data_IF_196274757192
#
_entry.id   IF_196274757192
#
_cell.length_a   1.000
_cell.length_b   1.000
_cell.length_c   1.000
_cell.angle_alpha   90.00
_cell.angle_beta   90.00
_cell.angle_gamma   90.00
#
_symmetry.space_group_name_H-M   'P 1'
#
loop_
_entity.id
_entity.type
_entity.pdbx_description
1 polymer ?
#
# COMPACT_ATOMS: atom_id res chain seq x y z
N UNK A 1 8.62 6.10 -22.00
CA UNK A 1 7.32 6.26 -22.88
C UNK A 1 6.60 5.11 -23.54
N UNK A 2 7.11 4.16 -23.41
CA UNK A 2 7.22 2.89 -23.85
C UNK A 2 5.72 2.06 -23.08
N UNK A 3 5.76 2.39 -21.59
CA UNK A 3 4.56 2.06 -20.73
C UNK A 3 3.35 2.66 -21.06
N UNK A 4 3.25 4.16 -21.02
CA UNK A 4 1.87 5.04 -21.42
C UNK A 4 0.57 4.44 -21.04
N UNK A 5 0.74 3.78 -19.93
CA UNK A 5 -0.28 4.30 -18.31
C UNK A 5 -0.67 5.32 -17.53
N UNK A 6 -1.23 6.54 -17.94
CA UNK A 6 -1.59 7.65 -17.09
C UNK A 6 -1.87 7.47 -15.45
N UNK A 7 -3.01 6.69 -15.56
CA UNK A 7 -3.78 6.47 -14.47
C UNK A 7 -3.24 5.33 -13.56
N UNK A 8 -2.35 4.28 -13.91
CA UNK A 8 -1.22 3.31 -13.06
C UNK A 8 -1.04 3.94 -12.54
N UNK A 9 0.04 5.33 -13.55
CA UNK A 9 0.71 6.23 -12.61
C UNK A 9 0.20 6.93 -11.72
N UNK A 10 -0.86 7.39 -11.68
CA UNK A 10 -0.72 8.46 -10.77
C UNK A 10 -2.01 8.00 -9.72
N UNK A 11 -2.22 6.81 -9.84
CA UNK A 11 -3.03 5.39 -8.89
C UNK A 11 -1.71 4.80 -7.54
N UNK A 12 -0.69 4.59 -8.45
CA UNK A 12 0.53 4.41 -7.51
C UNK A 12 1.58 5.68 -6.81
N UNK A 13 1.37 6.93 -7.51
CA UNK A 13 1.79 8.45 -6.71
C UNK A 13 1.38 8.66 -5.78
N UNK A 14 -0.12 8.81 -5.72
CA UNK A 14 -1.42 8.58 -4.54
C UNK A 14 -1.58 7.69 -3.53
N UNK A 15 -1.10 6.27 -3.64
CA UNK A 15 -0.39 5.67 -2.98
C UNK A 15 1.04 5.76 -1.98
N UNK A 16 1.84 5.91 -2.92
CA UNK A 16 3.23 6.60 -2.43
C UNK A 16 2.95 7.55 -0.99
N UNK A 17 2.40 8.68 -1.70
CA UNK A 17 1.83 9.69 -0.84
C UNK A 17 1.30 9.25 0.66
N UNK A 18 0.18 8.76 0.26
CA UNK A 18 -0.76 7.60 1.37
C UNK A 18 0.39 7.58 2.81
N UNK A 19 1.13 6.71 2.04
CA UNK A 19 2.06 5.76 2.87
C UNK A 19 3.20 6.77 3.34
N UNK A 20 3.41 7.96 2.67
CA UNK A 20 4.71 9.03 3.03
C UNK A 20 3.75 9.56 4.35
N UNK A 21 2.38 9.49 3.96
CA UNK A 21 1.46 10.51 5.39
C UNK A 21 1.55 9.50 6.44
N UNK A 22 1.33 8.17 5.81
CA UNK A 22 1.10 7.06 7.33
C UNK A 22 2.67 7.43 8.28
N UNK A 23 3.30 7.05 7.26
CA UNK A 23 4.43 7.20 7.85
C UNK A 23 4.73 8.87 9.19
N UNK A 24 4.63 10.15 8.58
CA UNK A 24 4.41 11.19 9.37
C UNK A 24 3.26 10.79 10.74
N UNK A 25 2.72 10.18 10.41
CA UNK A 25 1.32 10.13 11.99
C UNK A 25 2.08 9.38 12.89
N UNK A 26 3.11 7.96 11.96
CA UNK A 26 3.81 7.32 13.26
C UNK A 26 4.73 8.57 14.00
N UNK A 27 5.37 9.12 13.46
CA UNK A 27 6.68 9.82 13.92
C UNK A 27 6.18 10.96 14.81
N UNK A 28 4.55 11.26 14.72
CA UNK A 28 3.98 12.21 15.29
C UNK A 28 3.66 12.04 16.52
N UNK A 29 3.08 10.31 16.76
CA UNK A 29 2.64 9.29 17.19
C UNK A 29 3.94 9.28 18.84
N UNK A 30 4.98 8.78 18.24
CA UNK A 30 6.14 8.47 18.79
C UNK A 30 6.42 9.53 19.54
N UNK A 31 6.44 11.15 19.00
CA UNK A 31 7.06 12.21 19.64
C UNK A 31 5.95 12.48 20.74
N UNK A 32 4.47 12.58 20.77
CA UNK A 32 3.26 12.29 21.30
C UNK A 32 3.71 11.82 22.46
N UNK A 33 3.98 10.53 22.25
CA UNK A 33 4.45 9.74 23.46
C UNK A 33 5.53 10.28 24.32
N UNK A 34 6.19 10.44 24.02
CA UNK A 34 7.67 10.84 24.57
C UNK A 34 9.24 10.04 24.13
N UNK A 35 8.54 9.19 23.29
CA UNK A 35 9.49 8.24 22.21
C UNK A 35 10.60 9.41 21.44
N UNK A 36 11.60 8.77 21.48
CA UNK A 36 12.58 8.98 20.39
C UNK A 36 12.23 8.26 18.70
N UNK A 37 12.57 8.98 17.73
CA UNK A 37 12.31 9.02 16.67
C UNK A 37 13.72 8.14 16.25
N UNK A 38 13.97 7.38 15.75
CA UNK A 38 15.63 7.11 14.99
C UNK A 38 15.16 6.40 14.24
N UNK A 39 15.92 7.54 12.89
CA UNK A 39 15.67 6.84 11.32
C UNK A 39 16.88 5.99 10.59
N UNK A 40 16.65 5.08 9.94
CA UNK A 40 17.59 3.86 9.54
C UNK A 40 17.22 4.23 7.81
N UNK A 41 18.59 3.77 6.96
CA UNK A 41 18.64 3.56 5.45
C UNK A 41 17.28 3.01 5.03
N UNK A 42 16.57 3.65 4.30
CA UNK A 42 15.79 3.18 3.32
C UNK A 42 16.17 2.55 2.17
N UNK A 43 15.94 1.11 2.26
CA UNK A 43 16.76 0.44 0.57
C UNK A 43 15.52 0.63 -0.28
N UNK A 44 16.14 0.54 -1.70
CA UNK A 44 15.51 1.10 -2.80
C UNK A 44 14.61 -0.36 -3.21
N UNK A 45 13.30 -0.55 -4.00
CA UNK A 45 12.64 -1.38 -4.10
C UNK A 45 13.56 -2.70 -4.75
N UNK A 46 13.02 -3.50 -5.11
CA UNK A 46 13.71 -5.08 -4.99
C UNK A 46 13.42 -5.12 -6.65
N UNK A 47 12.57 -4.07 -7.74
CA UNK A 47 12.91 -4.25 -8.90
C UNK A 47 12.70 -2.62 -9.55
N UNK A 48 13.65 -2.61 -10.68
CA UNK A 48 13.48 -1.20 -11.54
C UNK A 48 12.43 -1.56 -12.35
N UNK A 49 12.03 -2.56 -12.64
CA UNK A 49 10.90 -2.58 -13.74
C UNK A 49 9.71 -3.55 -12.89
N UNK A 50 8.34 -3.06 -13.61
CA UNK A 50 7.42 -3.50 -12.84
C UNK A 50 6.41 -4.85 -13.93
N UNK A 51 7.11 -4.93 -15.07
CA UNK A 51 6.15 -5.21 -16.58
C UNK A 51 4.85 -4.61 -16.61
N UNK A 52 3.90 -5.66 -16.41
CA UNK A 52 2.48 -4.98 -17.04
C UNK A 52 1.77 -4.45 -15.57
N UNK A 53 0.82 -4.23 -15.67
CA UNK A 53 -0.34 -3.54 -14.67
C UNK A 53 -1.05 -4.41 -13.75
N UNK A 54 -1.05 -5.83 -14.10
CA UNK A 54 -1.31 -6.81 -13.36
C UNK A 54 -0.39 -7.32 -12.49
N UNK A 55 1.12 -7.50 -13.14
CA UNK A 55 2.38 -7.80 -12.12
C UNK A 55 2.60 -6.30 -11.29
N UNK A 56 2.64 -5.12 -11.52
CA UNK A 56 2.57 -4.44 -10.50
C UNK A 56 1.60 -4.09 -9.27
N UNK A 57 0.56 -4.27 -10.15
CA UNK A 57 -0.85 -4.48 -8.91
C UNK A 57 -0.75 -6.06 -7.97
N UNK A 58 -0.10 -7.32 -8.10
CA UNK A 58 0.56 -8.00 -7.11
C UNK A 58 1.43 -8.03 -6.64
N UNK A 59 2.46 -7.01 -7.04
CA UNK A 59 3.57 -6.14 -6.35
C UNK A 59 3.06 -5.43 -5.74
N UNK A 60 2.26 -4.25 -5.81
CA UNK A 60 1.76 -3.80 -4.39
C UNK A 60 1.10 -4.51 -3.72
N UNK A 61 0.25 -5.72 -3.76
CA UNK A 61 -0.67 -6.23 -2.78
C UNK A 61 0.38 -6.78 -1.69
N UNK A 62 1.53 -7.55 -2.20
CA UNK A 62 2.33 -8.05 -1.73
C UNK A 62 3.07 -7.10 -0.50
N UNK A 63 3.26 -5.74 -1.07
CA UNK A 63 4.09 -5.09 -0.34
C UNK A 63 3.25 -4.06 1.03
N UNK A 64 1.75 -4.24 0.67
CA UNK A 64 0.88 -4.00 1.84
C UNK A 64 1.24 -4.32 3.18
N UNK A 65 1.48 -3.41 4.40
CA UNK A 65 2.22 -3.52 5.28
C UNK A 65 1.31 -4.17 6.79
N UNK A 66 0.09 -4.68 6.40
CA UNK A 66 -1.04 -5.28 7.27
C UNK A 66 -0.43 -6.28 8.31
N UNK A 67 0.70 -6.96 7.75
CA UNK A 67 1.45 -7.98 9.01
C UNK A 67 2.13 -7.00 10.34
N UNK A 68 2.74 -5.75 9.59
CA UNK A 68 3.88 -5.73 10.26
C UNK A 68 2.41 -4.45 11.32
N UNK A 69 1.70 -4.57 10.89
CA UNK A 69 0.53 -3.47 12.07
C UNK A 69 0.15 -3.83 12.93
N UNK A 70 -0.48 -5.66 12.33
CA UNK A 70 -1.25 -6.66 13.00
C UNK A 70 0.22 -7.11 14.20
N UNK A 71 1.23 -7.46 14.21
CA UNK A 71 2.35 -7.79 14.92
C UNK A 71 2.61 -6.82 15.73
N UNK A 72 2.97 -5.42 15.57
CA UNK A 72 2.75 -4.30 16.55
C UNK A 72 1.56 -3.78 17.55
N UNK A 73 0.45 -4.59 16.87
CA UNK A 73 -1.04 -4.31 17.63
C UNK A 73 -0.76 -5.04 18.50
N UNK A 74 -0.19 -6.34 18.40
CA UNK A 74 -0.10 -7.78 19.32
C UNK A 74 1.03 -6.98 20.17
N UNK A 75 2.00 -6.50 19.76
CA UNK A 75 2.99 -6.06 20.61
C UNK A 75 2.58 -5.18 22.06
N UNK A 76 1.56 -3.88 21.25
CA UNK A 76 0.75 -2.68 21.71
C UNK A 76 0.16 -3.48 23.06
N UNK A 77 -1.07 -4.71 22.52
CA UNK A 77 -2.06 -5.88 23.62
C UNK A 77 -0.97 -6.30 24.66
N UNK A 78 -0.09 -6.81 24.52
CA UNK A 78 1.15 -7.67 25.41
C UNK A 78 1.90 -6.88 26.48
N UNK A 79 1.57 -5.30 25.98
CA UNK A 79 2.35 -4.63 26.99
C UNK A 79 1.10 -3.87 27.78
N UNK A 80 0.03 -3.87 27.24
CA UNK A 80 -1.25 -3.11 27.72
C UNK A 80 -0.96 -2.03 27.00
N UNK A 81 -0.72 -1.77 26.17
CA UNK A 81 -1.15 0.18 26.11
C UNK A 81 -2.17 0.46 25.08
N UNK A 82 -3.62 0.46 25.39
CA UNK A 82 -4.97 0.70 25.20
C UNK A 82 -4.78 2.05 23.89
N UNK A 83 -3.95 3.01 24.37
CA UNK A 83 -4.11 3.96 23.40
C UNK A 83 -3.11 3.81 21.89
N UNK A 84 -1.91 3.01 22.49
CA UNK A 84 -1.55 2.39 21.15
C UNK A 84 -2.56 1.55 19.86
N UNK A 85 -3.11 0.53 20.57
CA UNK A 85 -4.27 -0.21 19.96
C UNK A 85 -5.37 0.53 19.58
N UNK A 86 -5.82 1.53 19.93
CA UNK A 86 -6.65 2.20 19.08
C UNK A 86 -6.37 3.73 18.05
N UNK A 87 -4.85 3.67 18.09
CA UNK A 87 -4.41 4.23 17.30
C UNK A 87 -3.82 3.33 16.27
N UNK A 88 -3.78 2.25 16.26
CA UNK A 88 -3.42 1.43 15.36
C UNK A 88 -5.16 0.69 14.57
N UNK A 89 -5.66 0.87 15.20
CA UNK A 89 -7.28 0.42 14.76
C UNK A 89 -7.94 1.47 13.96
N UNK A 90 -7.63 2.53 14.74
CA UNK A 90 -8.94 3.49 13.90
C UNK A 90 -7.74 4.51 13.25
N UNK A 91 -6.61 4.17 12.65
CA UNK A 91 -5.89 5.20 11.73
C UNK A 91 -5.19 4.24 10.77
N UNK A 92 -5.04 3.03 10.78
CA UNK A 92 -4.56 2.57 9.78
C UNK A 92 -5.19 0.95 9.45
N UNK A 93 -5.68 -0.01 10.62
CA UNK A 93 -5.99 -1.59 10.10
C UNK A 93 -7.21 -1.65 9.38
N UNK A 94 -8.45 -0.40 9.33
CA UNK A 94 -9.07 -0.12 8.36
C UNK A 94 -9.02 0.42 6.68
N UNK A 95 -8.05 1.37 7.31
CA UNK A 95 -7.27 1.47 5.53
C UNK A 95 -6.89 0.59 4.96
N UNK A 96 -6.07 -0.29 5.60
CA UNK A 96 -5.30 -1.24 5.13
C UNK A 96 -5.89 -2.08 4.71
N UNK A 97 -7.44 -2.80 4.94
CA UNK A 97 -7.89 -4.03 4.73
C UNK A 97 -8.53 -3.34 3.47
N UNK A 98 -9.43 -1.83 3.41
CA UNK A 98 -10.15 -1.52 2.27
C UNK A 98 -8.62 -1.39 1.40
N UNK A 99 -7.62 -1.19 1.38
CA UNK A 99 -6.51 -1.13 0.60
C UNK A 99 -6.34 -2.56 -0.28
N UNK A 100 -5.97 -3.46 0.48
CA UNK A 100 -6.35 -4.77 0.41
C UNK A 100 -7.09 -5.01 -0.48
N UNK A 101 -8.17 -5.02 -0.48
CA UNK A 101 -9.60 -5.36 -0.47
C UNK A 101 -9.78 -4.94 -2.41
N UNK A 102 -9.06 -3.48 -2.53
CA UNK A 102 -9.74 -2.56 -3.97
C UNK A 102 -8.26 -2.88 -4.43
N UNK A 103 -6.86 -3.63 -4.03
CA UNK A 103 -6.31 -4.40 -5.09
C UNK A 103 -6.61 -5.60 -5.44
N UNK A 104 -7.41 -6.39 -4.66
CA UNK A 104 -7.48 -7.54 -4.99
C UNK A 104 -8.77 -7.69 -5.97
N UNK A 105 -9.71 -6.73 -5.73
CA UNK A 105 -10.59 -6.53 -6.80
C UNK A 105 -10.04 -5.54 -8.37
N UNK A 106 -8.83 -4.95 -8.22
CA UNK A 106 -8.14 -4.78 -9.28
C UNK A 106 -7.59 -5.54 -10.15
N UNK A 107 -6.88 -6.44 -9.36
CA UNK A 107 -6.08 -7.95 -10.09
C UNK A 107 -7.10 -8.55 -10.37
N UNK A 108 -8.37 -9.05 -9.92
CA UNK A 108 -9.57 -10.32 -10.79
C UNK A 108 -9.71 -9.38 -11.88
N UNK A 109 -9.93 -7.94 -11.88
CA UNK A 109 -10.64 -7.33 -12.90
C UNK A 109 -9.55 -7.61 -14.38
N UNK A 110 -7.96 -7.25 -13.96
CA UNK A 110 -7.13 -6.99 -14.93
C UNK A 110 -7.01 -8.54 -15.33
N UNK A 111 -7.22 -9.64 -14.33
CA UNK A 111 -7.46 -10.99 -14.94
C UNK A 111 -8.30 -10.88 -15.95
N UNK A 112 -9.64 -10.82 -15.47
CA UNK A 112 -10.64 -11.20 -15.89
C UNK A 112 -10.81 -10.82 -17.70
N UNK A 113 -10.25 -9.41 -17.61
CA UNK A 113 -9.69 -8.56 -19.18
C UNK A 113 -8.24 -9.02 -20.02
N UNK A 114 -8.00 -9.92 -19.30
CA UNK A 114 -6.69 -10.54 -20.16
C UNK A 114 -5.75 -10.10 -20.49
N UNK A 115 -5.70 -8.67 -19.45
CA UNK A 115 -4.26 -7.79 -19.48
C UNK A 115 -3.19 -8.18 -19.72
N UNK A 116 -2.87 -8.94 -18.89
CA UNK A 116 -1.25 -9.64 -19.62
C UNK A 116 -1.35 -10.37 -21.23
N UNK A 117 -2.05 -10.82 -21.19
CA UNK A 117 -1.86 -11.12 -23.00
C UNK A 117 -2.98 -10.45 -23.87
N UNK A 118 -3.31 -9.06 -23.73
CA UNK A 118 -4.03 -8.43 -24.86
C UNK A 118 -3.97 -7.18 -23.94
N UNK A 119 -3.06 -5.97 -24.96
CA UNK A 119 -2.75 -4.88 -24.40
C UNK A 119 -3.98 -3.80 -24.17
N UNK A 120 -5.12 -4.21 -25.14
CA UNK A 120 -6.29 -4.06 -24.78
C UNK A 120 -6.98 -3.68 -23.40
N UNK A 121 -6.84 -4.91 -22.78
CA UNK A 121 -7.65 -4.95 -21.49
C UNK A 121 -6.58 -4.32 -20.78
N UNK A 122 -5.72 -3.71 -20.57
CA UNK A 122 -4.57 -3.25 -19.72
C UNK A 122 -5.01 -1.62 -20.11
N UNK A 123 -5.27 -1.32 -21.36
CA UNK A 123 -5.62 0.21 -21.93
C UNK A 123 -7.13 0.63 -21.38
N UNK A 124 -7.80 -0.46 -21.09
CA UNK A 124 -9.52 -0.28 -20.87
C UNK A 124 -9.41 -0.16 -19.15
N UNK A 125 -8.60 -1.27 -19.08
CA UNK A 125 -8.81 -0.86 -17.51
C UNK A 125 -8.35 0.43 -16.54
N UNK A 126 -7.18 0.84 -17.17
CA UNK A 126 -6.10 2.36 -17.10
C UNK A 126 -7.37 3.52 -17.39
N UNK A 127 -8.17 3.12 -18.45
CA UNK A 127 -9.06 4.54 -18.64
C UNK A 127 -10.36 4.40 -18.21
N UNK A 128 -11.15 3.09 -17.73
CA UNK A 128 -12.53 3.29 -16.77
C UNK A 128 -12.43 2.66 -15.85
N UNK A 129 -11.21 2.15 -15.01
CA UNK A 129 -11.35 1.52 -13.71
C UNK A 129 -10.76 2.46 -12.84
N UNK A 130 -9.06 2.97 -13.10
CA UNK A 130 -8.26 3.44 -11.98
C UNK A 130 -8.48 5.56 -12.87
#
# INVERSE_FOLDING_TARGET
DDVALEKFSKFFREQSEKKRDHSEEFLKFQNKRGGRVVLQDIKKPDADEWGNGTQAMEAALNLEVNQALLDLHKVATDHVDPHMCDFLEREFLDKEVKLIKKLGDHLTNLRRVKAAEVGMGEYLFDRLTL
#
